data_IF_658553045784
#
_entry.id   IF_658553045784
#
_cell.length_a   1.000
_cell.length_b   1.000
_cell.length_c   1.000
_cell.angle_alpha   90.00
_cell.angle_beta   90.00
_cell.angle_gamma   90.00
#
_symmetry.space_group_name_H-M   'P 1'
#
loop_
_entity.id
_entity.type
_entity.pdbx_description
1 polymer ?
#
# COMPACT_ATOMS: atom_id res chain seq x y z
N UNK A 1 3.08 -3.00 18.40
CA UNK A 1 4.14 -1.64 17.52
C UNK A 1 5.28 -1.93 18.23
N UNK A 2 6.14 -1.54 17.33
CA UNK A 2 7.24 -0.84 18.52
C UNK A 2 7.96 0.10 18.08
N UNK A 3 8.27 1.28 18.45
CA UNK A 3 8.23 2.58 18.48
C UNK A 3 9.83 2.88 18.90
N UNK A 4 10.51 3.43 17.99
CA UNK A 4 12.01 3.67 17.87
C UNK A 4 11.81 5.34 18.66
N UNK A 5 12.04 5.82 19.96
CA UNK A 5 12.51 7.37 20.01
C UNK A 5 13.79 7.54 20.20
N UNK A 6 14.53 9.27 20.21
CA UNK A 6 14.94 9.28 20.48
C UNK A 6 15.79 9.47 21.80
N UNK A 7 16.75 8.89 22.33
CA UNK A 7 17.33 8.68 23.76
C UNK A 7 17.73 10.29 24.31
N UNK A 8 17.80 11.06 23.46
CA UNK A 8 17.98 12.14 24.18
C UNK A 8 16.16 12.77 24.78
N UNK A 9 15.42 12.23 24.26
CA UNK A 9 13.96 12.80 24.86
C UNK A 9 13.76 12.60 26.09
N UNK A 10 13.27 13.54 26.97
CA UNK A 10 13.01 13.42 28.25
C UNK A 10 11.90 12.55 28.69
N UNK A 11 12.21 11.84 29.72
CA UNK A 11 11.72 10.64 30.41
C UNK A 11 10.23 11.42 30.72
N UNK A 12 9.90 12.22 30.98
CA UNK A 12 8.02 12.85 31.32
C UNK A 12 7.21 13.44 29.79
N UNK A 13 8.30 13.39 29.37
CA UNK A 13 7.63 13.81 27.71
C UNK A 13 7.26 12.24 26.90
N UNK A 14 8.19 11.26 27.40
CA UNK A 14 8.20 9.76 26.85
C UNK A 14 6.51 9.29 27.49
N UNK A 15 6.52 9.69 28.96
CA UNK A 15 5.63 9.37 29.78
C UNK A 15 4.11 9.67 29.13
N UNK A 16 4.16 10.93 29.05
CA UNK A 16 2.91 11.67 28.68
C UNK A 16 2.56 11.30 27.33
N UNK A 17 3.58 10.86 26.45
CA UNK A 17 3.28 9.61 24.65
C UNK A 17 3.10 9.04 24.96
N UNK A 18 3.48 8.02 25.81
CA UNK A 18 3.03 6.64 26.36
C UNK A 18 1.07 6.99 26.72
N UNK A 19 0.71 7.64 27.77
CA UNK A 19 -0.28 8.10 27.81
C UNK A 19 -1.56 8.49 27.30
N UNK A 20 -0.74 9.27 25.96
CA UNK A 20 -1.56 9.51 25.31
C UNK A 20 -2.20 8.30 24.24
N UNK A 21 -0.75 6.96 23.82
CA UNK A 21 -0.78 6.03 23.62
C UNK A 21 -1.86 5.08 23.43
N UNK A 22 -1.95 4.77 24.80
CA UNK A 22 -2.22 4.03 26.03
C UNK A 22 -3.95 4.29 25.37
N UNK A 23 -4.47 5.67 24.94
CA UNK A 23 -5.87 5.93 24.70
C UNK A 23 -5.88 5.83 23.61
N UNK A 24 -5.72 5.66 22.63
CA UNK A 24 -5.97 4.89 21.58
C UNK A 24 -6.49 3.87 21.18
N UNK A 25 -7.46 3.83 20.19
CA UNK A 25 -8.61 2.89 20.18
C UNK A 25 -8.03 1.87 19.98
N UNK A 26 -7.90 0.40 20.30
CA UNK A 26 -7.77 -0.90 19.93
C UNK A 26 -6.27 -0.57 20.73
N UNK A 27 -5.78 -0.04 21.28
CA UNK A 27 -4.46 -0.23 22.11
C UNK A 27 -4.50 -0.91 23.27
N UNK A 28 -4.15 -1.87 23.70
CA UNK A 28 -4.30 -2.49 25.19
C UNK A 28 -3.68 -2.10 26.27
N UNK A 29 -2.19 -1.53 25.72
CA UNK A 29 -1.13 -1.26 26.62
C UNK A 29 -0.10 -0.72 26.07
N UNK A 30 0.78 0.47 25.99
CA UNK A 30 1.76 0.80 25.85
C UNK A 30 2.74 1.40 26.63
N UNK A 31 4.12 0.19 26.81
CA UNK A 31 5.01 0.51 27.56
C UNK A 31 6.10 0.70 26.96
N UNK A 32 6.97 1.90 27.84
CA UNK A 32 8.40 2.22 27.81
C UNK A 32 9.28 1.63 29.18
N UNK A 33 10.71 2.20 28.85
CA UNK A 33 11.67 1.47 29.92
C UNK A 33 10.96 1.95 31.06
N UNK A 34 10.69 3.53 31.48
CA UNK A 34 10.37 4.72 32.52
C UNK A 34 9.10 3.67 33.06
N UNK A 35 8.22 3.55 32.29
CA UNK A 35 6.84 2.66 32.50
C UNK A 35 6.91 1.74 33.08
N UNK A 36 7.90 0.69 32.64
CA UNK A 36 8.36 -0.63 33.16
C UNK A 36 8.88 -0.51 34.83
N UNK A 37 9.71 0.76 34.87
CA UNK A 37 10.13 0.86 36.04
C UNK A 37 9.49 1.62 37.10
N UNK A 38 8.53 2.64 36.49
CA UNK A 38 7.80 3.16 37.52
C UNK A 38 8.73 4.31 38.36
N UNK A 39 7.96 5.52 38.64
CA UNK A 39 8.59 6.80 39.75
C UNK A 39 9.80 5.93 40.78
N UNK A 40 9.09 5.28 41.33
CA UNK A 40 9.68 4.61 42.68
C UNK A 40 10.85 4.04 43.12
N UNK A 41 11.21 3.52 41.53
CA UNK A 41 12.41 2.26 41.49
C UNK A 41 13.80 3.43 40.69
N UNK A 42 14.76 3.24 41.67
CA UNK A 42 15.86 3.52 40.97
C UNK A 42 16.24 2.94 40.04
N UNK A 43 16.78 3.26 39.22
CA UNK A 43 17.52 3.16 37.70
C UNK A 43 18.65 1.72 37.78
N UNK A 44 18.97 2.50 39.08
CA UNK A 44 20.09 1.06 39.32
C UNK A 44 19.84 -0.30 40.39
N UNK A 45 19.16 -0.13 39.95
CA UNK A 45 18.15 -1.18 40.69
C UNK A 45 17.56 -2.69 39.36
N UNK A 46 17.73 -1.79 38.54
CA UNK A 46 17.71 -2.62 36.76
C UNK A 46 18.31 -3.09 36.30
N UNK A 47 18.34 -4.23 36.34
CA UNK A 47 19.37 -5.21 35.61
C UNK A 47 20.07 -4.93 34.24
N UNK A 48 21.30 -4.43 33.95
CA UNK A 48 22.19 -3.83 32.26
C UNK A 48 21.59 -4.44 31.25
N UNK A 49 21.28 -6.31 31.47
CA UNK A 49 20.67 -6.44 30.43
C UNK A 49 19.35 -6.11 29.45
N UNK A 50 18.23 -5.44 30.77
CA UNK A 50 17.03 -5.14 30.41
C UNK A 50 17.19 -3.32 30.16
N UNK A 51 18.54 -2.50 30.34
CA UNK A 51 18.15 -1.05 30.30
C UNK A 51 18.96 -1.63 28.63
N UNK A 52 20.08 -2.13 28.85
CA UNK A 52 20.54 -2.52 27.15
C UNK A 52 20.24 -2.82 26.18
N UNK A 53 19.01 -3.75 26.42
CA UNK A 53 18.09 -4.28 25.31
C UNK A 53 16.62 -3.41 24.84
N UNK A 54 16.39 -2.29 25.66
CA UNK A 54 15.68 -1.34 25.75
C UNK A 54 15.76 0.29 25.23
N UNK A 55 17.29 0.35 25.67
CA UNK A 55 17.90 1.54 25.32
C UNK A 55 19.35 1.63 24.89
N UNK A 56 19.59 2.01 23.75
CA UNK A 56 21.09 2.48 23.40
C UNK A 56 21.18 4.21 23.47
N UNK A 57 22.34 4.46 23.26
CA UNK A 57 22.89 5.76 23.02
C UNK A 57 22.04 6.53 21.63
N UNK A 58 21.36 5.82 20.94
CA UNK A 58 20.30 6.17 20.00
C UNK A 58 18.97 6.49 19.85
N UNK A 59 18.81 5.54 20.74
CA UNK A 59 17.80 5.14 20.66
C UNK A 59 16.70 4.41 21.90
N UNK A 60 15.51 4.59 22.60
CA UNK A 60 14.68 3.74 23.62
C UNK A 60 13.64 3.07 22.45
N UNK A 61 13.56 1.91 23.03
CA UNK A 61 12.43 1.13 22.58
C UNK A 61 11.35 1.09 23.34
N UNK A 62 9.68 1.75 22.55
CA UNK A 62 8.66 1.71 23.12
C UNK A 62 7.97 0.61 22.73
N UNK A 63 6.84 -0.04 23.40
CA UNK A 63 5.85 -1.31 23.12
C UNK A 63 4.67 -0.45 23.31
N UNK A 64 4.15 -1.25 21.93
CA UNK A 64 2.19 -1.02 22.37
C UNK A 64 1.58 -2.13 21.40
N UNK A 65 1.05 -2.67 22.35
CA UNK A 65 0.42 -3.52 21.80
C UNK A 65 -1.40 -3.57 21.23
N UNK A 66 -1.45 -3.29 19.97
CA UNK A 66 -2.81 -3.51 19.43
C UNK A 66 -3.64 -4.68 19.83
N UNK A 67 -4.76 -4.71 19.86
CA UNK A 67 -6.16 -5.86 19.35
C UNK A 67 -6.61 -5.64 17.74
N UNK A 68 -5.86 -5.20 17.35
CA UNK A 68 -6.16 -5.07 15.93
C UNK A 68 -5.44 -6.00 14.51
N UNK A 69 -5.94 -7.15 13.60
CA UNK A 69 -5.28 -7.62 13.00
C UNK A 69 -4.86 -7.04 11.60
N UNK A 70 -3.57 -7.51 11.34
CA UNK A 70 -2.73 -6.70 10.32
C UNK A 70 -3.17 -6.90 9.24
N UNK A 71 -2.79 -6.00 8.52
CA UNK A 71 -3.68 -5.49 6.99
C UNK A 71 -5.05 -5.30 7.34
N UNK A 72 -5.67 -4.65 8.44
CA UNK A 72 -7.17 -4.19 8.35
C UNK A 72 -6.93 -2.48 8.20
N UNK A 73 -8.24 -1.84 8.09
CA UNK A 73 -8.42 -0.53 8.27
C UNK A 73 -8.03 -0.15 9.37
N UNK A 74 -9.01 -0.75 10.62
CA UNK A 74 -8.93 -0.19 11.63
C UNK A 74 -7.27 -0.38 12.26
N UNK A 75 -6.52 -1.20 12.24
CA UNK A 75 -5.07 -1.15 12.29
C UNK A 75 -4.34 0.39 11.64
N UNK A 76 -5.00 0.36 10.12
CA UNK A 76 -3.91 1.29 9.47
C UNK A 76 -4.43 3.20 10.23
N UNK A 77 -5.49 2.98 10.90
CA UNK A 77 -5.85 4.57 10.85
C UNK A 77 -5.16 4.48 12.44
N UNK A 78 -5.09 3.47 13.19
CA UNK A 78 -4.52 3.42 14.80
C UNK A 78 -2.90 3.75 14.30
N UNK A 79 -2.41 2.99 13.38
CA UNK A 79 -1.20 3.45 12.92
C UNK A 79 -0.78 4.91 12.30
N UNK A 80 -1.46 5.52 11.66
CA UNK A 80 -1.80 6.80 11.71
C UNK A 80 -1.80 7.97 12.50
N UNK A 81 -2.72 7.47 13.92
CA UNK A 81 -3.21 7.93 15.27
C UNK A 81 -1.59 7.60 16.09
N UNK A 82 -1.33 6.65 15.92
CA UNK A 82 -0.17 6.53 16.93
C UNK A 82 1.47 7.57 16.39
N UNK A 83 1.27 7.63 15.10
CA UNK A 83 2.80 8.13 14.07
C UNK A 83 2.05 9.52 14.50
N UNK A 84 0.93 10.14 14.29
CA UNK A 84 0.72 11.71 14.67
C UNK A 84 1.21 11.99 16.49
N UNK A 85 1.17 10.99 17.52
CA UNK A 85 1.37 11.14 18.66
C UNK A 85 3.16 11.55 18.80
N UNK A 86 3.37 10.09 18.16
CA UNK A 86 4.89 10.11 18.14
C UNK A 86 5.75 11.17 17.64
N UNK A 87 5.33 11.89 16.54
CA UNK A 87 6.11 12.80 16.05
C UNK A 87 5.90 14.25 16.81
N UNK A 88 4.34 14.41 17.66
CA UNK A 88 4.22 15.83 18.28
C UNK A 88 5.75 15.57 19.75
N UNK A 89 5.94 14.39 19.98
CA UNK A 89 7.10 14.50 20.88
C UNK A 89 8.59 13.92 20.29
N UNK A 90 8.78 13.66 19.29
CA UNK A 90 9.66 13.08 18.16
C UNK A 90 9.58 12.83 17.06
N UNK A 91 10.15 13.88 16.60
CA UNK A 91 9.82 14.08 15.13
C UNK A 91 10.96 13.24 14.51
N UNK A 92 11.54 12.68 14.90
CA UNK A 92 12.65 11.40 13.93
C UNK A 92 12.25 10.28 14.66
N UNK A 93 11.26 10.18 15.58
CA UNK A 93 10.76 8.87 15.98
C UNK A 93 10.47 7.74 15.20
N UNK A 94 10.30 6.68 15.30
CA UNK A 94 10.03 5.67 14.23
C UNK A 94 8.65 4.79 14.55
N UNK A 95 7.98 4.54 14.00
CA UNK A 95 6.92 3.18 14.44
C UNK A 95 7.39 2.19 13.38
N UNK A 96 7.50 1.27 14.11
CA UNK A 96 8.38 -0.30 13.56
C UNK A 96 7.54 -1.48 13.27
N UNK A 97 8.09 -2.48 13.04
CA UNK A 97 7.07 -3.62 13.13
C UNK A 97 6.16 -4.15 11.74
N UNK A 98 5.25 -5.28 12.32
CA UNK A 98 4.66 -6.00 11.27
C UNK A 98 3.68 -5.10 10.85
N UNK A 99 2.68 -4.39 11.56
CA UNK A 99 1.65 -3.91 11.29
C UNK A 99 2.00 -2.33 10.67
N UNK A 100 3.26 -1.79 11.54
CA UNK A 100 3.28 -0.66 10.42
C UNK A 100 3.87 -0.85 8.90
N UNK A 101 4.84 -2.03 9.04
CA UNK A 101 5.81 -2.40 7.73
C UNK A 101 4.65 -2.63 6.62
N UNK A 102 3.64 -3.47 7.17
CA UNK A 102 2.49 -4.04 6.27
C UNK A 102 1.81 -2.73 5.67
N UNK A 103 1.31 -1.56 6.44
CA UNK A 103 0.61 -0.40 6.51
C UNK A 103 1.45 0.02 4.79
N UNK A 104 2.38 0.74 5.19
CA UNK A 104 3.33 1.26 4.47
C UNK A 104 3.64 0.33 3.21
N UNK A 105 3.92 -0.49 2.95
CA UNK A 105 4.34 -1.41 2.07
C UNK A 105 2.79 -1.67 0.90
N UNK A 106 1.68 -1.46 1.86
CA UNK A 106 0.21 -1.88 0.91
C UNK A 106 0.31 -0.11 0.17
N UNK A 107 0.18 0.74 0.96
CA UNK A 107 0.38 2.15 0.58
C UNK A 107 1.18 2.90 -0.57
N UNK A 108 2.20 2.04 -0.53
CA UNK A 108 3.31 2.61 -1.39
C UNK A 108 3.23 1.54 -3.04
N UNK A 109 2.36 0.52 -2.57
CA UNK A 109 2.43 -0.79 -3.87
C UNK A 109 0.71 0.05 -4.37
N UNK A 110 -0.18 0.82 -3.50
CA UNK A 110 -1.24 1.14 -4.18
C UNK A 110 -0.57 2.34 -4.97
N UNK A 111 -0.19 2.96 -4.61
CA UNK A 111 0.00 4.10 -5.21
C UNK A 111 1.45 4.10 -6.77
N UNK A 112 1.93 2.51 -6.56
CA UNK A 112 3.18 2.62 -7.65
C UNK A 112 2.05 1.79 -8.70
N UNK A 113 1.62 0.79 -8.20
CA UNK A 113 0.11 -0.09 -9.13
C UNK A 113 -0.23 1.61 -9.80
N UNK A 114 -1.05 2.69 -9.47
CA UNK A 114 -1.54 3.48 -9.86
C UNK A 114 -1.04 4.32 -11.04
N UNK A 115 0.72 4.20 -10.93
CA UNK A 115 1.15 5.44 -11.41
C UNK A 115 1.57 4.36 -12.48
N UNK A 116 2.09 2.95 -12.74
CA UNK A 116 2.34 1.96 -13.30
C UNK A 116 1.45 1.71 -14.26
N UNK A 117 0.05 1.80 -13.74
CA UNK A 117 -0.91 1.25 -15.00
C UNK A 117 -1.31 2.63 -15.52
N UNK A 118 -1.34 3.99 -14.75
CA UNK A 118 -1.48 4.88 -16.08
C UNK A 118 -0.42 5.42 -17.15
N UNK A 119 0.56 5.09 -16.54
CA UNK A 119 1.60 5.06 -17.93
C UNK A 119 1.71 4.15 -18.81
N UNK A 120 1.51 2.65 -18.33
CA UNK A 120 1.01 1.50 -19.14
C UNK A 120 0.27 1.91 -20.40
N UNK A 121 -1.36 2.04 -19.63
CA UNK A 121 -2.28 2.22 -20.59
C UNK A 121 -1.89 3.50 -21.48
N UNK A 122 -1.18 4.74 -21.22
CA UNK A 122 -0.97 6.21 -21.63
C UNK A 122 0.25 5.98 -23.23
N UNK A 123 1.09 4.60 -22.72
CA UNK A 123 2.04 4.01 -23.73
C UNK A 123 1.40 3.36 -24.72
N UNK A 124 0.52 2.28 -24.26
CA UNK A 124 -0.58 1.33 -25.00
C UNK A 124 -1.05 2.63 -25.91
N UNK A 125 -1.82 3.05 -25.45
CA UNK A 125 -2.97 4.22 -26.21
C UNK A 125 -2.04 5.09 -27.34
N UNK A 126 -0.79 5.25 -27.00
CA UNK A 126 0.22 6.45 -28.20
C UNK A 126 0.56 5.30 -29.05
N UNK A 127 0.91 3.71 -29.10
CA UNK A 127 1.37 2.45 -29.75
C UNK A 127 0.21 2.19 -30.49
N UNK A 128 -1.23 2.34 -29.66
CA UNK A 128 -2.36 1.68 -31.23
C UNK A 128 -2.39 3.01 -31.91
N UNK A 129 -2.67 3.97 -30.79
CA UNK A 129 -2.81 5.03 -32.42
C UNK A 129 -2.18 5.67 -33.56
N UNK A 130 -0.30 5.19 -33.25
CA UNK A 130 0.45 5.19 -34.22
C UNK A 130 0.39 4.02 -35.17
N UNK A 131 0.03 3.30 -34.66
CA UNK A 131 0.00 1.57 -35.57
C UNK A 131 -1.14 1.60 -36.47
N UNK A 132 -2.50 2.13 -36.03
CA UNK A 132 -3.82 2.49 -36.75
C UNK A 132 -4.35 3.64 -37.48
N UNK A 133 -2.95 4.87 -36.90
CA UNK A 133 -3.53 6.16 -37.66
C UNK A 133 -4.67 6.79 -37.27
N UNK A 134 -5.41 6.50 -36.06
CA UNK A 134 -7.08 6.43 -35.88
C UNK A 134 -6.65 6.78 -34.31
N UNK A 135 -7.55 7.99 -33.87
CA UNK A 135 -7.77 8.35 -32.02
C UNK A 135 -9.02 7.50 -31.83
N UNK A 136 -10.11 7.09 -32.33
CA UNK A 136 -10.94 6.11 -32.39
C UNK A 136 -10.73 5.18 -31.36
N UNK A 137 -9.60 3.94 -32.36
CA UNK A 137 -9.68 2.99 -32.25
C UNK A 137 -8.81 2.81 -30.25
N UNK A 138 -7.83 3.45 -30.72
CA UNK A 138 -7.09 3.15 -29.01
C UNK A 138 -8.12 3.56 -28.44
N UNK A 139 -9.31 4.50 -28.04
CA UNK A 139 -10.11 4.69 -27.13
C UNK A 139 -10.80 3.63 -26.90
N UNK A 140 -12.13 2.80 -27.84
CA UNK A 140 -12.23 1.88 -28.09
C UNK A 140 -11.79 0.89 -27.24
N UNK A 141 -10.52 0.53 -28.06
CA UNK A 141 -9.71 -1.06 -27.22
C UNK A 141 -9.63 -1.17 -26.41
N UNK A 142 -8.74 -0.06 -25.33
CA UNK A 142 -8.38 0.44 -23.87
C UNK A 142 -9.49 0.45 -23.20
N UNK A 143 -10.60 1.15 -23.82
CA UNK A 143 -11.85 1.14 -22.94
C UNK A 143 -12.24 -0.02 -22.84
N UNK A 144 -12.40 -1.20 -23.89
CA UNK A 144 -13.02 -2.84 -23.70
C UNK A 144 -11.85 -3.39 -22.58
N UNK A 145 -10.80 -3.25 -22.75
CA UNK A 145 -10.07 -3.90 -22.31
C UNK A 145 -10.20 -3.48 -20.16
N UNK A 146 -10.19 -1.80 -20.33
CA UNK A 146 -9.82 -1.36 -19.25
C UNK A 146 -11.16 -2.09 -18.48
N UNK A 147 -12.54 -2.23 -18.80
CA UNK A 147 -13.53 -2.58 -18.47
C UNK A 147 -13.78 -4.12 -18.18
N UNK A 148 -13.12 -5.09 -18.78
CA UNK A 148 -12.89 -6.46 -18.36
C UNK A 148 -11.90 -6.64 -17.03
N UNK A 149 -11.29 -5.65 -16.92
CA UNK A 149 -10.15 -5.97 -15.67
C UNK A 149 -11.28 -5.71 -14.54
N UNK A 150 -11.99 -4.14 -14.41
CA UNK A 150 -12.80 -4.06 -13.80
C UNK A 150 -13.96 -4.46 -13.31
N UNK A 151 -14.44 -5.83 -14.34
CA UNK A 151 -15.39 -6.80 -14.41
C UNK A 151 -14.60 -7.70 -13.38
N UNK A 152 -13.64 -8.05 -13.98
CA UNK A 152 -12.83 -9.42 -13.15
C UNK A 152 -12.87 -8.70 -11.85
N UNK A 153 -12.03 -7.83 -11.70
CA UNK A 153 -11.77 -7.71 -10.48
C UNK A 153 -13.39 -7.22 -9.12
N UNK A 154 -14.04 -6.78 -9.95
CA UNK A 154 -15.23 -7.28 -8.95
C UNK A 154 -15.47 -8.46 -8.61
N UNK A 155 -15.51 -9.16 -9.57
CA UNK A 155 -16.26 -10.31 -9.06
C UNK A 155 -16.33 -10.94 -7.77
N UNK A 156 -14.52 -10.82 -7.30
CA UNK A 156 -14.49 -11.59 -5.97
C UNK A 156 -15.17 -10.66 -4.78
N UNK A 157 -15.55 -9.78 -4.85
CA UNK A 157 -16.49 -8.82 -3.97
C UNK A 157 -17.56 -9.73 -3.74
N UNK A 158 -18.41 -9.88 -4.97
CA UNK A 158 -19.52 -10.22 -5.16
C UNK A 158 -19.54 -11.90 -4.69
N UNK A 159 -17.96 -12.89 -4.62
CA UNK A 159 -18.36 -14.02 -4.04
C UNK A 159 -17.64 -14.01 -2.58
N UNK A 160 -17.85 -12.88 -1.80
CA UNK A 160 -17.36 -12.70 -1.04
C UNK A 160 -15.32 -13.35 -0.37
N UNK A 161 -14.55 -13.63 -1.45
CA UNK A 161 -13.58 -13.98 -1.26
C UNK A 161 -12.44 -12.60 -0.95
N UNK A 162 -11.89 -13.22 -0.54
CA UNK A 162 -10.72 -11.74 -0.10
C UNK A 162 -9.37 -12.15 -1.20
N UNK A 163 -9.38 -11.20 -1.65
CA UNK A 163 -7.96 -11.15 -2.46
C UNK A 163 -7.07 -10.21 -1.73
N UNK A 164 -5.59 -11.00 -2.03
CA UNK A 164 -4.51 -10.75 -1.43
C UNK A 164 -4.01 -9.07 -2.41
N UNK A 165 -3.76 -8.02 -1.22
CA UNK A 165 -3.28 -6.72 -2.07
C UNK A 165 -2.62 -7.02 -3.26
N UNK A 166 -1.74 -7.89 -3.46
CA UNK A 166 -0.80 -8.06 -5.05
C UNK A 166 -1.64 -8.82 -5.92
N UNK A 167 -2.71 -9.41 -5.94
CA UNK A 167 -3.71 -9.87 -6.63
C UNK A 167 -4.22 -8.87 -7.59
N UNK A 168 -4.33 -8.00 -7.34
CA UNK A 168 -5.15 -6.78 -8.17
C UNK A 168 -4.43 -6.47 -8.96
N UNK A 169 -2.59 -5.85 -8.64
CA UNK A 169 -1.58 -5.81 -9.57
C UNK A 169 -1.16 -7.00 -10.43
N UNK A 170 -1.05 -8.31 -10.13
CA UNK A 170 -0.91 -8.86 -11.01
C UNK A 170 -1.79 -9.37 -12.16
N UNK A 171 -3.45 -9.51 -11.73
CA UNK A 171 -4.35 -9.39 -12.42
C UNK A 171 -4.54 -8.07 -13.64
N UNK A 172 -4.55 -6.98 -13.32
CA UNK A 172 -4.34 -5.98 -13.92
C UNK A 172 -3.16 -6.01 -14.92
N UNK A 173 -1.91 -6.02 -15.01
CA UNK A 173 -1.01 -5.67 -15.58
C UNK A 173 -0.82 -7.26 -16.67
N UNK A 174 -0.97 -8.54 -16.11
CA UNK A 174 -1.14 -9.69 -16.97
C UNK A 174 -2.26 -9.67 -17.97
N UNK A 175 -3.52 -9.38 -17.71
CA UNK A 175 -5.22 -8.97 -18.33
C UNK A 175 -4.59 -7.56 -19.70
N UNK A 176 -3.59 -6.88 -18.86
CA UNK A 176 -3.59 -5.59 -20.16
C UNK A 176 -2.70 -5.63 -21.15
N UNK A 177 -1.44 -6.79 -20.93
CA UNK A 177 -0.62 -7.29 -21.61
C UNK A 177 -0.83 -8.28 -22.66
N UNK A 178 -1.60 -9.02 -22.23
CA UNK A 178 -2.00 -10.61 -23.34
C UNK A 178 -3.28 -9.76 -24.29
N UNK A 179 -3.79 -8.95 -23.37
CA UNK A 179 -4.85 -8.96 -24.16
C UNK A 179 -5.15 -7.48 -25.51
N UNK A 180 -3.84 -6.83 -25.08
CA UNK A 180 -3.69 -5.68 -26.30
C UNK A 180 -3.32 -6.20 -27.27
N UNK A 181 -2.35 -7.19 -27.45
CA UNK A 181 -1.56 -8.20 -28.62
C UNK A 181 -2.65 -9.03 -29.19
N UNK A 182 -3.58 -9.58 -28.81
CA UNK A 182 -5.08 -10.15 -29.48
C UNK A 182 -5.97 -9.18 -30.03
N UNK A 183 -5.87 -7.77 -29.33
CA UNK A 183 -6.89 -6.68 -29.62
C UNK A 183 -6.22 -6.16 -31.03
N UNK A 184 -4.68 -5.97 -31.28
CA UNK A 184 -4.09 -5.63 -32.31
C UNK A 184 -4.58 -6.52 -33.35
N UNK A 185 -3.87 -7.67 -33.07
CA UNK A 185 -4.05 -8.74 -33.91
C UNK A 185 -5.42 -8.92 -34.75
N UNK A 186 -6.46 -8.77 -34.17
CA UNK A 186 -7.84 -8.91 -34.87
C UNK A 186 -8.50 -7.88 -35.11
N UNK A 187 -8.26 -6.39 -35.17
CA UNK A 187 -8.30 -5.09 -35.38
C UNK A 187 -7.88 -5.10 -36.88
N UNK A 188 -6.85 -5.61 -37.17
CA UNK A 188 -5.47 -5.80 -37.97
C UNK A 188 -6.31 -6.40 -38.88
N UNK A 189 -6.46 -7.87 -38.87
CA UNK A 189 -7.14 -8.95 -39.62
C UNK A 189 -8.92 -8.04 -40.15
N UNK A 190 -9.44 -8.01 -39.38
CA UNK A 190 -10.38 -7.42 -39.61
C UNK A 190 -10.33 -5.75 -40.82
N UNK A 191 -9.67 -4.98 -40.49
CA UNK A 191 -9.34 -4.13 -41.35
C UNK A 191 -9.07 -4.31 -43.27
N UNK A 192 -7.78 -5.63 -43.02
CA UNK A 192 -7.23 -6.29 -44.00
C UNK A 192 -8.80 -7.03 -45.13
N UNK A 193 -9.52 -7.62 -43.82
CA UNK A 193 -10.52 -8.18 -44.33
C UNK A 193 -11.78 -7.49 -45.26
N UNK A 194 -11.96 -6.13 -44.28
CA UNK A 194 -13.03 -5.19 -45.54
C UNK A 194 -12.33 -4.63 -46.62
N UNK A 195 -11.21 -4.49 -46.60
CA UNK A 195 -10.81 -3.50 -47.41
C UNK A 195 -10.70 -4.42 -48.56
N UNK A 196 -10.33 -6.17 -48.62
CA UNK A 196 -10.05 -6.69 -49.63
C UNK A 196 -11.70 -7.14 -50.30
N UNK A 197 -12.68 -7.42 -49.19
CA UNK A 197 -14.29 -7.26 -49.74
C UNK A 197 -14.69 -5.68 -50.38
N UNK A 198 -14.20 -5.07 -49.78
CA UNK A 198 -14.66 -3.56 -50.58
C UNK A 198 -13.97 -3.46 -52.03
N UNK A 199 -12.83 -3.83 -52.16
CA UNK A 199 -11.98 -3.91 -53.68
C UNK A 199 -13.12 -5.16 -54.15
N UNK A 200 -13.59 -6.37 -53.84
CA UNK A 200 -13.81 -7.54 -54.78
C UNK A 200 -15.34 -6.78 -54.77
N UNK A 201 -16.43 -6.24 -54.16
CA UNK A 201 -17.47 -5.40 -54.52
C UNK A 201 -17.61 -4.10 -55.28
N UNK A 202 -16.70 -3.61 -55.69
CA UNK A 202 -16.12 -2.70 -56.97
C UNK A 202 -15.55 -3.02 -58.26
N UNK A 203 -15.12 -4.20 -58.35
CA UNK A 203 -15.01 -4.93 -59.70
C UNK A 203 -16.50 -5.55 -60.31
N UNK A 204 -17.54 -6.18 -59.51
CA UNK A 204 -18.67 -6.21 -60.12
C UNK A 204 -19.44 -5.11 -60.87
#
# INVERSE_FOLDING_TARGET
HMILVDSSTDSADVGKMLNEMDKVDGIKWALGLDSLIGPSVPASMIPDSVTSSLKNDKYQLVLANSEYKVATDELNDQIKELNTILHKYDEGGMLIGEGPLTADLIDITDKDFKTVSAVSIGIIFVIIMLLFKSISLPIILVGVIEFAIFVNMGIPYYMGTKLPFVASIVIGTIQLGSTVDYAILMTTRYKRERNHGANTSSEE
#
